data_IF_329022023782
#
_entry.id   IF_329022023782
#
_cell.length_a   1.000
_cell.length_b   1.000
_cell.length_c   1.000
_cell.angle_alpha   90.00
_cell.angle_beta   90.00
_cell.angle_gamma   90.00
#
_symmetry.space_group_name_H-M   'P 1'
#
loop_
_entity.id
_entity.type
_entity.pdbx_description
1 polymer ?
#
# COMPACT_ATOMS: atom_id res chain seq x y z
N UNK A 1 21.43 10.99 42.18
CA UNK A 1 20.65 10.14 41.40
C UNK A 1 19.59 9.79 40.32
N UNK A 2 20.21 9.50 38.71
CA UNK A 2 19.41 10.57 37.77
C UNK A 2 18.30 9.97 37.65
N UNK A 3 17.18 10.19 37.04
CA UNK A 3 15.82 10.18 36.71
C UNK A 3 15.70 10.43 35.05
N UNK A 4 16.49 9.94 34.55
CA UNK A 4 16.55 9.47 32.95
C UNK A 4 16.46 7.94 32.47
N UNK A 5 15.09 8.20 32.45
CA UNK A 5 14.17 6.61 32.20
C UNK A 5 12.88 6.89 31.65
N UNK A 6 12.53 6.48 30.33
CA UNK A 6 11.51 6.34 29.99
C UNK A 6 10.92 7.55 29.24
N UNK A 7 11.55 8.26 28.17
CA UNK A 7 10.77 9.01 27.03
C UNK A 7 10.22 7.95 26.46
N UNK A 8 9.28 6.96 26.41
CA UNK A 8 8.49 6.54 25.78
C UNK A 8 8.45 7.96 24.61
N UNK A 9 8.84 7.30 23.56
CA UNK A 9 8.30 8.09 22.18
C UNK A 9 6.92 7.74 21.79
N UNK A 10 6.00 8.61 22.11
CA UNK A 10 4.81 9.12 22.13
C UNK A 10 4.68 9.59 20.29
N UNK A 11 4.41 8.98 19.85
CA UNK A 11 4.19 9.13 18.03
C UNK A 11 2.62 9.84 18.39
N UNK A 12 3.29 11.52 17.82
CA UNK A 12 1.49 12.27 18.17
C UNK A 12 1.75 11.79 16.63
N UNK A 13 0.37 11.79 15.52
CA UNK A 13 0.42 11.87 14.59
C UNK A 13 0.38 13.77 14.38
N UNK A 14 0.90 14.28 13.02
CA UNK A 14 0.88 15.26 12.72
C UNK A 14 -0.73 16.32 12.61
N UNK A 15 -1.80 15.24 12.35
CA UNK A 15 -3.06 15.64 12.25
C UNK A 15 -4.10 15.50 13.33
N UNK A 16 -3.98 15.00 14.24
CA UNK A 16 -4.75 14.82 15.34
C UNK A 16 -5.85 13.63 14.92
N UNK A 17 -5.84 12.97 13.95
CA UNK A 17 -6.44 11.88 13.26
C UNK A 17 -6.08 10.48 14.35
N UNK A 18 -6.76 9.89 15.02
CA UNK A 18 -6.52 8.48 15.70
C UNK A 18 -5.80 7.40 14.33
N UNK A 19 -4.79 6.63 14.80
CA UNK A 19 -4.58 5.75 14.18
C UNK A 19 -5.39 4.54 14.17
N UNK A 20 -5.50 4.46 12.43
CA UNK A 20 -6.21 2.86 12.32
C UNK A 20 -6.13 1.92 13.20
N UNK A 21 -6.58 1.07 13.54
CA UNK A 21 -6.47 -0.07 13.91
C UNK A 21 -5.98 -1.37 13.08
N UNK A 22 -4.97 -1.72 13.87
CA UNK A 22 -4.30 -2.91 12.65
C UNK A 22 -5.21 -4.31 12.03
N UNK A 23 -5.17 -4.64 11.15
CA UNK A 23 -5.62 -5.33 10.48
C UNK A 23 -5.15 -7.10 10.86
N UNK A 24 -5.67 -8.01 11.10
CA UNK A 24 -5.18 -9.25 11.37
C UNK A 24 -5.38 -10.10 9.94
N UNK A 25 -4.62 -10.67 9.52
CA UNK A 25 -4.95 -11.64 8.42
C UNK A 25 -3.70 -12.93 8.77
N UNK A 26 -3.73 -14.48 8.15
CA UNK A 26 -2.88 -15.01 7.94
C UNK A 26 -1.67 -14.64 6.28
N UNK A 27 -0.60 -14.89 6.95
CA UNK A 27 0.52 -14.59 6.07
C UNK A 27 1.38 -16.09 5.57
N UNK A 28 1.82 -15.84 4.13
CA UNK A 28 2.93 -17.29 3.88
C UNK A 28 3.83 -16.15 3.43
N UNK A 29 4.91 -17.20 3.19
CA UNK A 29 6.18 -16.32 2.58
C UNK A 29 5.73 -16.11 1.15
N UNK A 30 6.96 -14.79 0.54
CA UNK A 30 6.66 -14.58 -0.77
C UNK A 30 5.05 -14.18 -1.43
N UNK A 31 4.35 -13.99 -0.64
CA UNK A 31 2.77 -13.58 -0.93
C UNK A 31 3.02 -12.42 -0.21
N UNK A 32 2.48 -11.42 -1.20
CA UNK A 32 1.48 -9.89 -1.21
C UNK A 32 0.48 -9.92 -1.03
N UNK A 33 -0.11 -9.33 -0.19
CA UNK A 33 -1.91 -9.54 0.02
C UNK A 33 -2.37 -8.04 -0.18
N UNK A 34 -3.39 -7.88 -0.22
CA UNK A 34 -4.33 -7.03 -0.49
C UNK A 34 -4.29 -5.75 0.53
N UNK A 35 -3.67 -4.30 -0.10
CA UNK A 35 -2.98 -3.05 1.37
C UNK A 35 -4.09 -2.35 1.62
N UNK A 36 -5.80 -2.94 0.83
CA UNK A 36 -6.62 -1.85 0.86
C UNK A 36 -7.91 -2.96 0.20
N UNK A 37 -9.29 -3.01 0.86
CA UNK A 37 -10.01 -3.31 0.38
C UNK A 37 -10.78 -2.77 -0.94
N UNK A 38 -11.25 -3.42 -1.92
CA UNK A 38 -11.65 -2.62 -3.07
C UNK A 38 -11.33 -3.53 -4.63
N UNK A 39 -12.38 -2.94 -5.76
CA UNK A 39 -12.32 -3.72 -6.50
C UNK A 39 -11.03 -3.98 -7.25
N UNK A 40 -10.68 -5.02 -8.06
CA UNK A 40 -9.32 -5.21 -8.52
C UNK A 40 -9.76 -5.15 -9.65
N UNK A 41 -8.35 -4.05 -10.53
CA UNK A 41 -8.10 -3.92 -11.58
C UNK A 41 -6.81 -4.14 -12.02
N UNK A 42 -5.94 -4.49 -13.37
CA UNK A 42 -4.75 -4.77 -14.08
C UNK A 42 -4.05 -3.30 -14.00
N UNK A 43 -2.32 -2.83 -13.54
CA UNK A 43 -2.07 -2.28 -13.85
C UNK A 43 -1.52 -1.47 -14.64
N UNK A 44 -2.23 -2.05 -16.00
CA UNK A 44 -3.11 -1.57 -17.35
C UNK A 44 -3.78 -0.62 -17.81
N UNK A 45 -4.93 -0.86 -16.90
CA UNK A 45 -5.83 -0.05 -16.66
C UNK A 45 -5.94 1.37 -15.98
N UNK A 46 -4.61 1.36 -15.25
CA UNK A 46 -4.82 2.68 -14.58
C UNK A 46 -4.40 3.91 -15.93
N UNK A 47 -5.11 5.13 -15.80
CA UNK A 47 -5.05 5.87 -16.27
C UNK A 47 -3.88 7.42 -16.03
N UNK A 48 -2.14 5.98 -16.16
CA UNK A 48 -1.19 6.60 -15.91
C UNK A 48 -0.03 6.11 -16.58
N UNK A 49 0.52 6.85 -17.79
CA UNK A 49 1.36 5.96 -18.84
C UNK A 49 2.72 5.48 -18.07
N UNK A 50 3.14 5.83 -16.67
CA UNK A 50 4.31 5.57 -16.35
C UNK A 50 3.81 3.93 -15.74
N UNK A 51 2.61 3.89 -14.82
CA UNK A 51 2.15 2.71 -14.04
C UNK A 51 1.68 1.69 -15.10
N UNK A 52 0.81 1.79 -16.07
CA UNK A 52 0.26 1.14 -16.88
C UNK A 52 1.28 0.64 -18.64
N UNK A 53 2.61 1.55 -18.17
CA UNK A 53 3.75 0.66 -18.99
C UNK A 53 4.55 -0.40 -18.27
N UNK A 54 3.98 -0.73 -16.81
CA UNK A 54 5.14 -1.44 -16.23
C UNK A 54 5.95 -0.81 -15.51
N UNK A 55 6.09 0.15 -15.60
CA UNK A 55 7.81 0.83 -15.41
C UNK A 55 7.72 0.26 -13.84
N UNK A 56 6.91 0.65 -12.93
CA UNK A 56 6.86 0.02 -11.27
C UNK A 56 6.54 -1.36 -11.06
N UNK A 57 6.86 -1.89 -11.65
CA UNK A 57 7.07 -3.62 -11.97
C UNK A 57 5.67 -3.95 -12.02
N UNK A 58 5.51 -5.30 -11.74
CA UNK A 58 4.42 -6.26 -11.72
C UNK A 58 3.07 -6.01 -10.46
N UNK A 59 2.26 -6.01 -10.84
CA UNK A 59 0.92 -6.01 -9.54
C UNK A 59 -0.53 -5.79 -10.34
N UNK A 60 -1.00 -4.80 -9.49
CA UNK A 60 -2.54 -4.49 -9.38
C UNK A 60 -2.65 -3.13 -9.35
N UNK A 61 -3.93 -2.34 -9.85
CA UNK A 61 -4.41 -1.61 -9.22
C UNK A 61 -5.50 -1.98 -8.27
N UNK A 62 -6.30 -1.36 -7.46
CA UNK A 62 -7.30 -1.62 -6.81
C UNK A 62 -8.04 -0.12 -6.36
N UNK A 63 -9.55 0.02 -6.67
CA UNK A 63 -10.28 0.86 -6.65
C UNK A 63 -11.09 0.90 -5.24
N UNK A 64 -10.38 1.75 -4.37
CA UNK A 64 -10.63 1.39 -3.02
C UNK A 64 -12.12 1.28 -2.39
N UNK A 65 -12.87 0.75 -1.47
CA UNK A 65 -14.17 0.79 -1.04
C UNK A 65 -14.15 0.62 0.31
N UNK A 66 -14.19 1.61 0.95
CA UNK A 66 -14.98 1.25 2.31
C UNK A 66 -13.55 2.34 3.28
N UNK A 67 -12.70 1.45 4.14
CA UNK A 67 -11.90 2.27 4.52
C UNK A 67 -10.56 2.95 3.75
N UNK A 68 -10.36 4.05 3.94
CA UNK A 68 -9.06 5.14 3.22
C UNK A 68 -7.63 4.74 3.71
N UNK A 69 -7.51 3.76 4.32
CA UNK A 69 -6.47 3.38 4.50
C UNK A 69 -5.37 2.67 4.09
N UNK A 70 -4.44 2.62 3.31
CA UNK A 70 -3.52 1.41 2.97
C UNK A 70 -2.41 0.70 4.57
N UNK A 71 -2.69 -0.10 4.14
CA UNK A 71 -1.84 -1.79 5.27
C UNK A 71 -0.77 -2.29 4.64
N UNK A 72 0.24 -2.63 5.31
CA UNK A 72 1.20 -3.61 4.91
C UNK A 72 0.72 -4.80 4.55
N UNK A 73 1.14 -5.13 3.10
CA UNK A 73 0.79 -6.20 2.37
C UNK A 73 1.36 -7.57 3.16
N UNK A 74 2.16 -7.71 4.06
CA UNK A 74 3.03 -8.17 4.40
C UNK A 74 4.26 -7.89 5.23
N UNK A 75 5.19 -9.03 6.26
CA UNK A 75 6.55 -8.24 6.60
C UNK A 75 7.46 -7.68 5.89
N UNK A 76 7.78 -6.51 6.52
CA UNK A 76 8.63 -5.80 5.49
C UNK A 76 9.44 -4.65 6.94
N UNK A 77 10.14 -4.22 5.88
CA UNK A 77 10.99 -3.06 6.18
C UNK A 77 10.60 -1.61 5.31
N UNK A 78 10.22 -0.07 6.00
CA UNK A 78 9.87 0.64 4.70
C UNK A 78 10.97 0.78 4.47
N UNK A 79 11.60 1.16 3.21
CA UNK A 79 12.42 1.47 2.38
C UNK A 79 12.63 2.90 1.39
N UNK A 80 11.34 3.53 1.11
CA UNK A 80 11.30 4.44 0.71
C UNK A 80 9.99 5.38 1.07
N UNK A 81 10.04 6.28 1.20
CA UNK A 81 8.96 7.55 1.96
C UNK A 81 8.95 8.98 0.64
N UNK A 82 8.50 9.38 0.93
CA UNK A 82 7.88 10.96 -0.01
C UNK A 82 7.59 12.07 1.19
N UNK A 83 7.64 13.40 0.84
CA UNK A 83 7.40 14.10 1.47
C UNK A 83 5.80 14.36 1.70
N UNK A 84 5.22 13.96 0.46
CA UNK A 84 3.75 14.03 0.02
C UNK A 84 2.78 12.95 0.28
N UNK A 85 3.56 11.97 0.96
CA UNK A 85 2.61 10.91 1.62
C UNK A 85 2.21 9.92 0.85
N UNK A 86 1.44 10.27 -0.65
CA UNK A 86 1.08 9.59 -1.56
C UNK A 86 1.87 8.27 -2.34
N UNK A 87 2.98 7.62 -1.59
CA UNK A 87 3.46 6.41 -2.33
C UNK A 87 4.57 6.28 -0.62
N UNK A 88 4.55 4.77 -0.72
CA UNK A 88 5.74 3.96 0.46
C UNK A 88 6.20 2.64 -0.56
N UNK A 89 7.73 2.54 -0.08
CA UNK A 89 8.31 1.37 -0.35
C UNK A 89 8.60 0.82 0.33
N UNK A 90 8.31 -0.71 0.18
CA UNK A 90 8.96 -1.72 1.28
C UNK A 90 9.56 -2.89 0.41
N UNK A 91 10.74 -3.45 1.55
CA UNK A 91 11.48 -4.64 0.96
C UNK A 91 11.09 -5.52 2.15
N UNK A 92 11.06 -6.83 1.67
CA UNK A 92 10.69 -7.78 2.77
C UNK A 92 12.36 -8.32 3.44
N UNK A 93 12.57 -9.68 4.04
CA UNK A 93 13.86 -9.83 4.43
C UNK A 93 14.00 -10.73 3.29
N UNK A 94 13.30 -11.41 2.31
CA UNK A 94 13.40 -12.18 1.22
C UNK A 94 14.05 -11.31 0.20
N UNK A 95 14.25 -10.11 0.11
CA UNK A 95 14.62 -8.75 -0.92
C UNK A 95 13.38 -8.62 -1.93
N UNK A 96 12.33 -8.81 -1.68
CA UNK A 96 10.90 -8.26 -2.77
C UNK A 96 10.71 -6.94 -2.38
N UNK A 97 10.59 -6.07 -3.53
CA UNK A 97 10.38 -5.02 -2.76
C UNK A 97 9.31 -4.93 -3.74
N UNK A 98 8.68 -3.92 -2.82
CA UNK A 98 7.20 -3.55 -3.38
C UNK A 98 6.87 -2.15 -3.28
N UNK A 99 5.84 -1.81 -4.42
CA UNK A 99 5.81 0.03 -3.70
C UNK A 99 4.29 -0.29 -3.84
N UNK A 100 3.80 0.76 -3.12
CA UNK A 100 2.13 0.96 -3.00
C UNK A 100 2.28 2.50 -3.04
N UNK A 101 1.13 2.85 -4.31
CA UNK A 101 1.27 4.07 -4.95
C UNK A 101 -0.23 4.23 -4.45
N UNK A 102 -0.95 5.76 -4.38
CA UNK A 102 -2.08 5.85 -3.81
C UNK A 102 -2.58 7.00 -4.99
N UNK A 103 -3.30 6.83 -5.75
CA UNK A 103 -3.53 7.67 -6.64
C UNK A 103 -2.97 8.27 -7.81
N UNK A 104 -3.53 8.35 -9.11
CA UNK A 104 -2.75 8.95 -10.02
C UNK A 104 -2.71 10.49 -10.21
N UNK A 105 -1.53 10.96 -10.27
CA UNK A 105 -1.21 12.52 -10.11
C UNK A 105 -1.71 13.30 -8.73
N UNK A 106 -1.71 12.46 -7.87
CA UNK A 106 -1.73 12.89 -6.20
C UNK A 106 -0.01 13.59 -5.15
N UNK A 107 0.54 12.98 -6.22
CA UNK A 107 1.43 14.26 -5.78
C UNK A 107 1.58 16.03 -5.68
N UNK A 108 0.55 16.23 -7.20
CA UNK A 108 0.24 17.38 -7.21
C UNK A 108 -0.68 17.73 -5.74
N UNK A 109 -1.19 17.50 -4.93
CA UNK A 109 -1.79 17.46 -3.97
C UNK A 109 -0.93 18.07 -2.47
N UNK A 110 0.58 17.98 -2.85
CA UNK A 110 1.45 18.57 -1.63
C UNK A 110 1.12 18.13 -0.44
N UNK A 111 0.51 16.81 -0.18
CA UNK A 111 0.48 15.50 0.71
C UNK A 111 -0.87 15.93 1.57
N UNK A 112 -1.52 16.94 1.03
CA UNK A 112 -3.25 17.26 1.20
C UNK A 112 -3.66 16.16 1.36
N UNK A 113 -4.46 15.72 2.15
CA UNK A 113 -5.50 14.36 2.23
C UNK A 113 -4.63 12.90 2.71
N UNK A 114 -3.43 13.40 3.36
CA UNK A 114 -2.74 11.83 3.40
C UNK A 114 -1.39 12.40 4.34
N UNK A 115 -2.00 11.50 5.84
CA UNK A 115 -1.49 10.47 6.91
C UNK A 115 -0.97 9.69 6.86
N UNK A 116 0.40 9.50 6.96
CA UNK A 116 1.40 8.22 7.41
C UNK A 116 1.61 8.30 8.47
N UNK A 117 1.72 7.43 9.35
CA UNK A 117 2.12 6.31 10.16
C UNK A 117 3.29 5.68 10.24
N UNK A 118 4.24 5.00 9.74
CA UNK A 118 5.52 4.75 9.60
C UNK A 118 6.55 6.06 8.93
N UNK A 119 8.10 5.24 9.76
CA UNK A 119 8.98 5.83 9.05
C UNK A 119 10.01 5.84 8.28
N UNK A 120 10.75 5.90 7.55
CA UNK A 120 11.52 4.96 6.74
C UNK A 120 13.06 4.45 7.86
N UNK A 121 12.80 2.82 7.81
CA UNK A 121 13.61 1.67 8.30
C UNK A 121 12.57 1.23 9.25
N UNK A 122 11.07 1.50 9.61
CA UNK A 122 10.43 1.01 10.42
C UNK A 122 10.22 -0.29 10.16
N UNK A 123 10.47 -1.29 10.45
CA UNK A 123 9.69 -2.67 10.16
C UNK A 123 8.44 -3.07 10.82
N UNK A 124 7.69 -2.86 9.43
CA UNK A 124 6.06 -3.36 9.86
C UNK A 124 5.53 -4.62 10.05
N UNK A 125 4.66 -4.89 10.51
CA UNK A 125 4.34 -6.34 10.19
C UNK A 125 2.81 -6.15 9.12
N UNK A 126 2.51 -7.08 8.50
CA UNK A 126 1.45 -7.67 7.70
C UNK A 126 0.62 -6.89 8.51
N UNK A 127 -0.45 -6.49 7.83
CA UNK A 127 -1.60 -5.15 8.46
C UNK A 127 -1.94 -4.05 9.38
N UNK A 128 -0.64 -3.70 9.32
CA UNK A 128 0.32 -2.39 10.00
C UNK A 128 -0.61 -1.01 9.55
N UNK A 129 -1.10 -0.35 9.71
CA UNK A 129 -1.83 0.67 8.95
C UNK A 129 -0.30 1.59 8.66
N UNK A 130 0.05 2.44 7.26
CA UNK A 130 0.83 2.78 6.09
C UNK A 130 0.08 4.04 6.29
N UNK A 131 -0.69 4.22 5.20
CA UNK A 131 -0.91 5.81 5.13
C UNK A 131 -2.82 5.72 4.98
N UNK A 132 -3.23 6.29 5.77
CA UNK A 132 -4.70 6.56 5.41
C UNK A 132 -4.23 7.94 4.24
N UNK A 133 -5.56 8.29 3.36
CA UNK A 133 -5.61 9.09 2.21
C UNK A 133 -7.42 9.56 2.72
N UNK A 134 -7.62 10.41 1.79
CA UNK A 134 -8.77 11.16 1.75
C UNK A 134 -9.42 10.62 0.42
N UNK A 135 -10.07 10.29 0.05
CA UNK A 135 -10.98 9.31 -1.28
C UNK A 135 -11.76 10.86 -1.56
N UNK A 136 -12.43 11.35 -1.03
CA UNK A 136 -13.08 12.66 -1.41
C UNK A 136 -12.38 13.85 -2.08
N UNK A 137 -11.29 14.03 -1.08
CA UNK A 137 -10.34 15.02 -1.32
C UNK A 137 -9.41 14.82 -2.91
N UNK A 138 -9.00 13.34 -2.60
CA UNK A 138 -8.31 13.03 -4.25
C UNK A 138 -8.84 13.20 -5.36
N UNK A 139 -10.40 12.99 -5.05
CA UNK A 139 -11.65 13.38 -6.02
C UNK A 139 -12.11 14.67 -6.52
N UNK A 140 -12.57 15.34 -5.44
CA UNK A 140 -12.44 17.07 -5.82
C UNK A 140 -11.42 17.50 -6.13
N UNK A 141 -10.25 17.13 -6.12
CA UNK A 141 -8.66 17.78 -6.90
C UNK A 141 -8.72 17.20 -8.23
N UNK A 142 -10.03 16.27 -8.67
CA UNK A 142 -9.66 15.63 -9.97
C UNK A 142 -8.83 14.72 -10.27
N UNK A 143 -8.62 13.86 -9.68
CA UNK A 143 -7.50 12.94 -9.80
C UNK A 143 -8.11 11.56 -9.72
N UNK A 144 -7.73 10.57 -10.04
CA UNK A 144 -8.16 9.36 -10.05
C UNK A 144 -7.71 8.35 -8.55
N UNK A 145 -8.91 8.23 -7.93
CA UNK A 145 -8.62 7.56 -6.62
C UNK A 145 -8.18 5.73 -6.34
N UNK A 146 -6.88 5.42 -7.12
CA UNK A 146 -6.91 4.18 -7.16
C UNK A 146 -5.68 3.52 -6.09
N UNK A 147 -5.24 2.59 -6.02
CA UNK A 147 -4.22 1.87 -5.21
C UNK A 147 -3.43 1.18 -5.82
N UNK A 148 -2.26 1.26 -5.86
CA UNK A 148 -1.09 0.41 -6.95
C UNK A 148 -1.00 -0.28 -6.01
N UNK A 149 -0.29 -1.28 -6.27
CA UNK A 149 0.31 -2.51 -5.54
C UNK A 149 1.14 -3.35 -6.68
N UNK A 150 2.43 -3.08 -6.81
CA UNK A 150 3.42 -3.97 -7.59
C UNK A 150 4.87 -4.21 -6.64
N UNK A 151 5.45 -5.83 -7.18
CA UNK A 151 6.47 -5.61 -6.84
C UNK A 151 7.80 -5.27 -8.19
N UNK A 152 8.29 -4.01 -7.90
CA UNK A 152 9.11 -3.53 -8.40
C UNK A 152 10.37 -4.00 -8.76
N UNK A 153 11.13 -5.06 -8.45
CA UNK A 153 12.23 -5.80 -8.76
C UNK A 153 11.45 -6.99 -9.45
N UNK A 154 10.40 -7.39 -9.93
CA UNK A 154 9.84 -8.33 -10.26
C UNK A 154 11.21 -8.89 -11.58
N UNK A 155 12.25 -8.73 -12.18
CA UNK A 155 13.22 -8.91 -12.68
C UNK A 155 14.07 -9.85 -11.88
N UNK A 156 14.01 -9.93 -10.93
CA UNK A 156 14.79 -10.60 -9.93
C UNK A 156 14.80 -11.90 -9.59
N UNK A 157 13.07 -11.91 -10.20
CA UNK A 157 12.55 -13.70 -9.65
C UNK A 157 12.48 -14.08 -10.84
N UNK A 158 12.16 -15.75 -10.65
CA UNK A 158 11.76 -16.38 -11.71
C UNK A 158 10.70 -15.66 -12.44
N UNK A 159 9.14 -15.64 -11.83
CA UNK A 159 8.44 -15.28 -12.06
C UNK A 159 7.36 -14.29 -11.18
N UNK A 160 6.38 -13.50 -10.89
CA UNK A 160 5.42 -13.17 -10.43
C UNK A 160 4.30 -13.74 -10.36
N UNK A 161 3.15 -14.96 -9.55
CA UNK A 161 1.78 -15.16 -10.08
C UNK A 161 1.08 -14.20 -9.34
N UNK A 162 0.72 -13.68 -10.47
CA UNK A 162 -0.77 -12.51 -10.41
C UNK A 162 -2.32 -13.54 -9.81
N UNK A 163 -2.43 -13.86 -8.52
CA UNK A 163 -3.45 -14.55 -7.95
C UNK A 163 -4.81 -14.10 -7.56
N UNK A 164 -4.62 -12.72 -7.71
CA UNK A 164 -5.55 -12.15 -6.98
C UNK A 164 -6.91 -12.41 -7.57
N UNK A 165 -8.13 -12.76 -6.47
CA UNK A 165 -9.41 -13.32 -6.79
C UNK A 165 -10.31 -13.07 -5.90
N UNK A 166 -11.80 -12.97 -6.29
CA UNK A 166 -12.77 -12.78 -5.36
C UNK A 166 -13.58 -13.63 -5.27
N UNK A 167 -14.85 -14.74 -4.78
CA UNK A 167 -16.07 -15.26 -4.82
C UNK A 167 -17.18 -14.11 -4.99
N UNK A 168 -16.63 -12.50 -4.82
CA UNK A 168 -17.44 -12.02 -5.36
C UNK A 168 -17.27 -10.83 -6.23
N UNK A 169 -17.94 -10.37 -7.26
CA UNK A 169 -17.57 -9.79 -8.03
C UNK A 169 -18.03 -8.66 -8.49
N UNK A 170 -17.42 -7.14 -9.18
CA UNK A 170 -18.48 -5.78 -9.27
C UNK A 170 -17.66 -5.44 -10.57
N UNK A 171 -18.71 -5.44 -11.38
CA UNK A 171 -18.89 -5.20 -12.60
C UNK A 171 -17.86 -6.20 -13.22
N UNK A 172 -17.83 -7.70 -12.98
CA UNK A 172 -17.05 -8.82 -13.38
C UNK A 172 -15.76 -8.99 -12.92
N UNK A 173 -15.58 -8.05 -12.55
CA UNK A 173 -14.06 -7.67 -11.50
C UNK A 173 -14.40 -8.10 -9.75
N UNK A 174 -12.85 -8.82 -9.90
CA UNK A 174 -12.87 -9.11 -8.48
C UNK A 174 -13.07 -8.09 -6.91
N UNK A 175 -14.02 -8.50 -6.20
CA UNK A 175 -13.62 -7.71 -4.61
C UNK A 175 -12.81 -7.94 -3.79
N UNK A 176 -11.73 -7.55 -4.02
CA UNK A 176 -10.65 -8.06 -2.54
C UNK A 176 -11.17 -7.47 -1.69
N UNK A 177 -10.49 -7.93 0.10
CA UNK A 177 -10.43 -7.35 1.08
C UNK A 177 -8.93 -7.35 1.26
N UNK A 178 -8.71 -6.50 2.48
CA UNK A 178 -7.21 -6.09 3.03
C UNK A 178 -7.09 -7.62 3.73
N UNK A 179 -5.69 -8.29 3.25
CA UNK A 179 -5.11 -9.66 3.89
C UNK A 179 -5.90 -10.72 2.19
N UNK A 180 -6.43 -10.83 1.42
CA UNK A 180 -6.54 -11.11 0.40
C UNK A 180 -5.34 -11.64 -0.28
N UNK A 181 -4.83 -12.58 -0.59
CA UNK A 181 -3.66 -12.58 -1.62
C UNK A 181 -3.98 -12.39 -2.74
N UNK A 182 -2.93 -11.63 -3.34
CA UNK A 182 -2.90 -10.68 -4.82
C UNK A 182 -1.63 -11.47 -5.55
N UNK A 183 -0.36 -11.70 -4.99
CA UNK A 183 0.82 -11.99 -5.97
C UNK A 183 1.49 -12.99 -4.76
N UNK A 184 2.05 -13.80 -5.71
CA UNK A 184 2.97 -14.69 -5.00
C UNK A 184 4.46 -14.80 -6.07
N UNK A 185 5.33 -14.39 -5.42
CA UNK A 185 6.71 -14.17 -5.99
C UNK A 185 7.54 -15.74 -6.13
N UNK A 186 8.02 -16.19 -7.09
CA UNK A 186 8.37 -17.56 -7.79
C UNK A 186 9.92 -16.89 -7.76
N UNK A 187 10.80 -17.66 -7.08
CA UNK A 187 12.47 -17.72 -6.89
C UNK A 187 12.73 -18.82 -8.07
#
# INVERSE_FOLDING_TARGET
MGLWSKVKNVFVPSNGAEQPQKATFATREDTIYAPVSGVLVSVQEVHDEVISSGLFGQGYGILPVGLDCVYAPCNARVTATNVTNHSIGLTTDTGIEILIHIGVGTIEMNGKGFTRYVHANDEVKAGTPLISFDAAAIEEAGYENVVVVTVVNADHYERIDLIGESGTLIGGRPLVKIGDPLMCVKH
#
